data_IF_965256143790
#
_entry.id   IF_965256143790
#
_cell.length_a   1.000
_cell.length_b   1.000
_cell.length_c   1.000
_cell.angle_alpha   90.00
_cell.angle_beta   90.00
_cell.angle_gamma   90.00
#
_symmetry.space_group_name_H-M   'P 1'
#
loop_
_entity.id
_entity.type
_entity.pdbx_description
1 polymer ?
#
# COMPACT_ATOMS: atom_id res chain seq x y z
N UNK A 1 -9.91 6.28 22.51
CA UNK A 1 -10.83 6.23 21.39
C UNK A 1 -10.47 5.06 20.45
N UNK A 2 -11.45 3.92 19.89
CA UNK A 2 -10.39 3.36 18.96
C UNK A 2 -10.94 3.31 17.45
N UNK A 3 -9.38 3.51 16.93
CA UNK A 3 -9.80 4.27 15.69
C UNK A 3 -10.61 3.00 14.40
N UNK A 4 -10.73 2.07 15.32
CA UNK A 4 -11.55 1.81 13.75
C UNK A 4 -13.30 1.74 13.92
N UNK A 5 -13.86 2.95 14.96
CA UNK A 5 -14.57 3.78 15.41
C UNK A 5 -15.29 5.22 15.03
N UNK A 6 -13.82 5.59 14.73
CA UNK A 6 -13.85 7.03 14.16
C UNK A 6 -14.00 7.29 12.77
N UNK A 7 -15.40 7.69 12.65
CA UNK A 7 -15.85 8.27 11.47
C UNK A 7 -15.14 8.95 10.43
N UNK A 8 -14.40 10.06 10.67
CA UNK A 8 -13.35 11.04 10.15
C UNK A 8 -12.18 9.85 9.79
N UNK A 9 -11.51 9.03 10.40
CA UNK A 9 -10.19 7.66 10.16
C UNK A 9 -11.24 6.95 8.91
N UNK A 10 -12.39 6.73 8.85
CA UNK A 10 -12.73 5.63 7.93
C UNK A 10 -12.72 6.52 6.69
N UNK A 11 -13.78 8.16 6.45
CA UNK A 11 -13.69 8.57 5.68
C UNK A 11 -12.46 9.33 4.95
N UNK A 12 -11.19 9.83 5.84
CA UNK A 12 -10.03 9.73 5.03
C UNK A 12 -9.43 8.04 4.38
N UNK A 13 -9.72 7.36 4.66
CA UNK A 13 -9.13 6.31 4.32
C UNK A 13 -10.29 5.69 2.69
N UNK A 14 -11.44 6.40 3.09
CA UNK A 14 -12.33 5.77 1.79
C UNK A 14 -11.84 7.04 0.92
N UNK A 15 -11.26 8.19 1.21
CA UNK A 15 -10.75 9.51 0.42
C UNK A 15 -9.39 8.63 -0.49
N UNK A 16 -8.72 8.07 0.59
CA UNK A 16 -7.55 7.29 -0.32
C UNK A 16 -7.78 6.53 -1.56
N UNK A 17 -8.70 5.47 -1.10
CA UNK A 17 -8.79 4.66 -1.84
C UNK A 17 -9.51 5.41 -3.34
N UNK A 18 -10.63 6.14 -3.29
CA UNK A 18 -10.80 7.02 -4.24
C UNK A 18 -9.86 7.23 -5.16
N UNK A 19 -8.97 7.85 -4.46
CA UNK A 19 -7.51 9.20 -5.50
C UNK A 19 -6.69 7.71 -5.78
N UNK A 20 -6.81 6.38 -5.37
CA UNK A 20 -6.07 5.51 -6.28
C UNK A 20 -6.39 5.06 -7.84
N UNK A 21 -7.37 5.14 -7.91
CA UNK A 21 -8.35 5.16 -9.27
C UNK A 21 -9.80 6.47 -9.74
N UNK A 22 -9.25 7.40 -9.45
CA UNK A 22 -10.60 8.46 -9.68
C UNK A 22 -11.27 8.88 -10.42
N UNK A 23 -10.75 7.67 -11.95
CA UNK A 23 -11.75 7.62 -13.36
C UNK A 23 -12.74 6.56 -13.26
N UNK A 24 -12.11 5.42 -12.55
CA UNK A 24 -13.14 4.51 -12.69
C UNK A 24 -14.57 4.37 -11.91
N UNK A 25 -15.49 4.08 -12.37
CA UNK A 25 -17.21 4.23 -12.06
C UNK A 25 -17.53 3.68 -10.99
N UNK A 26 -16.45 2.65 -10.28
CA UNK A 26 -16.79 2.47 -8.91
C UNK A 26 -16.25 3.23 -7.97
N UNK A 27 -14.90 4.04 -8.28
CA UNK A 27 -14.84 5.26 -7.65
C UNK A 27 -15.88 6.49 -7.74
N UNK A 28 -16.03 7.19 -8.79
CA UNK A 28 -16.86 7.97 -8.90
C UNK A 28 -18.54 7.47 -7.46
N UNK A 29 -18.80 6.60 -8.00
CA UNK A 29 -20.04 6.08 -7.49
C UNK A 29 -19.77 5.96 -5.54
N UNK A 30 -18.60 5.51 -5.53
CA UNK A 30 -18.58 5.49 -3.90
C UNK A 30 -18.19 6.64 -3.54
N UNK A 31 -17.51 7.88 -4.65
CA UNK A 31 -17.28 9.28 -3.61
C UNK A 31 -18.76 10.13 -3.83
N UNK A 32 -19.68 9.95 -4.75
CA UNK A 32 -20.90 10.45 -4.48
C UNK A 32 -21.59 9.75 -3.29
N UNK A 33 -21.58 8.85 -2.86
CA UNK A 33 -22.25 8.01 -1.64
C UNK A 33 -21.07 7.88 -0.62
N UNK A 34 -20.22 8.70 -0.86
CA UNK A 34 -18.95 8.49 0.49
C UNK A 34 -19.70 8.42 2.13
N UNK A 35 -20.24 9.69 2.63
CA UNK A 35 -20.42 10.08 3.79
C UNK A 35 -21.44 8.74 4.31
N UNK A 36 -22.56 8.74 3.64
CA UNK A 36 -23.68 7.59 3.52
C UNK A 36 -23.00 6.05 3.85
N UNK A 37 -21.55 5.71 2.60
CA UNK A 37 -20.89 4.64 3.09
C UNK A 37 -19.68 4.43 4.18
N UNK A 38 -19.62 5.63 4.49
CA UNK A 38 -18.56 5.77 5.80
C UNK A 38 -19.68 4.95 7.38
N UNK A 39 -20.68 5.84 7.32
CA UNK A 39 -21.30 6.07 7.91
C UNK A 39 -22.29 4.74 8.24
N UNK A 40 -21.90 3.79 7.10
CA UNK A 40 -22.84 2.07 7.31
C UNK A 40 -21.56 1.40 7.52
N UNK A 41 -20.40 1.57 7.10
CA UNK A 41 -19.25 1.40 7.29
C UNK A 41 -19.09 1.35 8.78
N UNK A 42 -18.45 2.09 9.14
CA UNK A 42 -18.64 2.24 11.13
C UNK A 42 -19.26 1.82 11.93
N UNK A 43 -20.64 1.10 11.57
CA UNK A 43 -21.55 1.14 12.68
C UNK A 43 -21.62 -0.87 12.07
N UNK A 44 -21.17 -1.18 10.82
CA UNK A 44 -21.01 -2.79 10.42
C UNK A 44 -19.53 -2.99 11.27
N UNK A 45 -18.49 -2.32 11.34
CA UNK A 45 -17.40 -2.35 11.93
C UNK A 45 -17.64 -2.35 13.23
N UNK A 46 -18.67 -2.18 14.07
CA UNK A 46 -18.69 -1.59 15.36
C UNK A 46 -19.43 -2.53 16.11
N UNK A 47 -20.56 -3.17 15.18
CA UNK A 47 -21.50 -4.45 15.27
C UNK A 47 -20.88 -5.86 15.08
N UNK A 48 -19.47 -5.71 14.58
CA UNK A 48 -19.05 -6.92 13.93
C UNK A 48 -18.96 -7.71 12.77
N UNK A 49 -19.87 -6.81 11.58
CA UNK A 49 -20.92 -7.55 10.84
C UNK A 49 -19.90 -7.42 9.55
N UNK A 50 -19.01 -6.63 9.34
CA UNK A 50 -18.20 -6.27 8.57
C UNK A 50 -17.43 -7.90 8.28
N UNK A 51 -17.86 -8.20 6.42
CA UNK A 51 -17.17 -9.26 6.34
C UNK A 51 -16.74 -8.73 4.72
N UNK A 52 -15.35 -8.86 4.06
CA UNK A 52 -14.55 -8.94 3.22
C UNK A 52 -15.20 -9.26 2.07
N UNK A 53 -15.54 -8.93 1.27
CA UNK A 53 -15.64 -9.50 -0.36
C UNK A 53 -15.06 -10.19 -0.80
N UNK A 54 -15.35 -11.31 -1.88
CA UNK A 54 -14.30 -12.22 -2.41
C UNK A 54 -13.74 -11.07 -3.62
N UNK A 55 -13.77 -9.60 -4.26
CA UNK A 55 -13.28 -9.56 -5.44
C UNK A 55 -13.25 -9.86 -6.40
N UNK A 56 -13.75 -9.28 -7.57
CA UNK A 56 -13.41 -9.22 -9.17
C UNK A 56 -11.84 -9.66 -9.34
N UNK A 57 -12.32 -11.37 -10.48
CA UNK A 57 -10.74 -11.62 -10.79
C UNK A 57 -10.97 -11.65 -12.40
N UNK A 58 -9.65 -11.14 -12.96
CA UNK A 58 -9.58 -11.00 -14.24
C UNK A 58 -8.06 -10.94 -14.74
N UNK A 59 -7.99 -11.52 -15.63
CA UNK A 59 -6.97 -11.99 -16.35
C UNK A 59 -6.38 -11.15 -17.48
N UNK A 60 -4.95 -10.12 -17.23
CA UNK A 60 -4.23 -9.46 -17.87
C UNK A 60 -3.08 -9.95 -18.98
N UNK A 61 -2.71 -9.61 -19.78
CA UNK A 61 -1.67 -9.76 -21.05
C UNK A 61 -0.49 -8.76 -20.82
N UNK A 62 0.54 -8.79 -20.18
CA UNK A 62 1.61 -7.63 -20.02
C UNK A 62 2.33 -8.40 -20.83
N UNK A 63 2.94 -7.55 -21.96
CA UNK A 63 4.02 -8.07 -22.34
C UNK A 63 4.47 -9.44 -22.75
N UNK A 64 3.18 -10.60 -23.08
CA UNK A 64 3.46 -12.12 -23.45
C UNK A 64 3.18 -12.66 -22.02
N UNK A 65 3.15 -11.79 -20.61
CA UNK A 65 2.74 -12.50 -19.62
C UNK A 65 1.80 -12.35 -18.94
N UNK A 66 0.98 -13.67 -18.80
CA UNK A 66 -0.45 -13.79 -18.47
C UNK A 66 -0.21 -13.70 -16.89
N UNK A 67 -1.19 -12.24 -16.22
CA UNK A 67 -1.45 -12.71 -15.12
C UNK A 67 -2.66 -12.55 -14.35
N UNK A 68 -3.02 -13.06 -13.60
CA UNK A 68 -4.49 -13.51 -13.21
C UNK A 68 -4.33 -12.51 -11.61
N UNK A 69 -5.33 -11.28 -11.92
CA UNK A 69 -5.38 -10.12 -10.76
C UNK A 69 -7.15 -10.34 -10.36
N UNK A 70 -6.57 -10.18 -9.15
CA UNK A 70 -7.71 -9.86 -8.11
C UNK A 70 -8.14 -8.02 -7.52
N UNK A 71 -8.96 -8.08 -7.49
CA UNK A 71 -9.06 -6.36 -7.00
C UNK A 71 -10.65 -6.57 -6.18
N UNK A 72 -10.31 -5.53 -5.03
CA UNK A 72 -10.95 -5.76 -4.18
C UNK A 72 -11.93 -4.46 -4.00
N UNK A 73 -13.29 -4.41 -3.59
CA UNK A 73 -14.51 -3.38 -3.84
C UNK A 73 -13.85 -2.39 -3.06
N UNK A 74 -14.19 -1.11 -2.83
CA UNK A 74 -14.52 0.28 -2.72
C UNK A 74 -13.94 0.43 -0.93
N UNK A 75 -15.07 -0.63 -0.48
CA UNK A 75 -15.17 -0.57 1.31
C UNK A 75 -14.22 -1.69 1.60
N UNK A 76 -13.76 -2.54 1.05
CA UNK A 76 -12.62 -3.50 0.99
C UNK A 76 -11.00 -2.34 0.82
N UNK A 77 -11.03 -1.62 0.17
CA UNK A 77 -10.14 -0.69 -0.22
C UNK A 77 -9.75 0.78 1.04
N UNK A 78 -10.83 0.50 1.52
CA UNK A 78 -11.28 1.63 2.74
C UNK A 78 -10.61 1.12 3.96
N UNK A 79 -11.05 -0.09 4.47
CA UNK A 79 -10.71 -1.37 6.13
C UNK A 79 -9.32 -1.12 5.28
N UNK A 80 -8.89 -1.63 4.26
CA UNK A 80 -7.11 -1.97 3.84
C UNK A 80 -6.04 -0.86 4.42
N UNK A 81 -7.04 0.56 3.69
CA UNK A 81 -6.16 1.81 4.19
C UNK A 81 -6.52 2.19 5.44
N UNK A 82 -7.72 2.07 6.08
CA UNK A 82 -7.66 2.20 7.80
C UNK A 82 -6.93 1.44 8.66
N UNK A 83 -6.32 -0.20 8.18
CA UNK A 83 -6.02 -0.68 9.18
C UNK A 83 -4.24 -0.65 8.66
N UNK A 84 -3.76 -0.31 7.34
CA UNK A 84 -2.65 -0.27 7.00
C UNK A 84 -2.01 1.38 7.71
N UNK A 85 -2.89 2.37 7.31
CA UNK A 85 -2.10 3.19 7.72
C UNK A 85 -2.00 3.79 9.50
N UNK A 86 -2.90 3.44 9.85
CA UNK A 86 -3.06 3.92 11.67
C UNK A 86 -2.99 2.23 12.29
N UNK A 87 -2.62 1.05 11.88
CA UNK A 87 -2.00 0.14 12.51
C UNK A 87 -0.59 -0.26 12.24
N UNK A 88 -0.81 -0.80 10.76
CA UNK A 88 0.58 -1.62 10.77
C UNK A 88 1.45 -0.68 9.98
N UNK A 89 1.62 0.25 9.24
CA UNK A 89 2.49 1.54 9.25
C UNK A 89 3.20 1.87 10.55
N UNK A 90 1.97 2.32 11.47
CA UNK A 90 2.65 2.68 12.80
C UNK A 90 3.85 1.87 13.29
N UNK A 91 3.47 0.14 13.58
CA UNK A 91 3.88 -1.03 14.22
C UNK A 91 4.73 -1.35 13.55
N UNK A 92 5.06 -1.29 12.11
CA UNK A 92 6.15 -2.15 11.34
C UNK A 92 7.00 -0.76 11.26
N UNK A 93 6.81 0.17 10.82
CA UNK A 93 8.11 1.34 10.67
C UNK A 93 9.36 1.72 11.47
N UNK A 94 8.92 1.01 13.00
CA UNK A 94 10.34 1.24 13.71
C UNK A 94 10.98 0.08 13.57
N UNK A 95 10.90 -0.89 13.26
CA UNK A 95 11.49 -2.16 12.86
C UNK A 95 12.11 -2.14 11.19
N UNK A 96 11.46 -1.22 10.88
CA UNK A 96 12.78 -1.68 9.37
C UNK A 96 13.68 -1.02 9.32
N UNK A 97 14.64 -1.40 8.51
CA UNK A 97 16.00 -0.92 8.49
C UNK A 97 15.89 0.71 7.35
N UNK A 98 16.79 1.38 7.99
CA UNK A 98 16.91 2.64 7.25
C UNK A 98 16.40 2.41 5.68
N UNK A 99 17.61 1.58 4.73
CA UNK A 99 17.53 1.62 2.98
C UNK A 99 16.36 0.62 3.02
N UNK A 100 15.42 0.62 3.74
CA UNK A 100 14.13 -0.24 3.13
C UNK A 100 13.21 1.01 2.31
N UNK A 101 12.52 0.65 1.47
CA UNK A 101 12.39 2.12 0.91
C UNK A 101 10.82 1.41 0.32
N UNK A 102 10.68 -0.15 0.57
CA UNK A 102 9.20 -0.86 -0.12
C UNK A 102 8.14 -0.05 0.64
N UNK A 103 7.41 0.53 -0.07
CA UNK A 103 6.15 1.16 0.45
C UNK A 103 5.89 2.21 1.50
N UNK A 104 7.67 3.08 1.48
CA UNK A 104 7.32 4.06 2.66
C UNK A 104 7.61 5.08 2.06
N UNK A 105 6.86 6.14 2.41
CA UNK A 105 6.43 7.73 2.09
C UNK A 105 7.90 8.02 1.94
N UNK A 106 8.18 8.70 0.75
CA UNK A 106 9.34 9.55 0.50
C UNK A 106 10.39 8.79 0.36
N UNK A 107 10.53 7.52 -0.09
CA UNK A 107 11.63 6.64 -0.14
C UNK A 107 10.82 5.94 -1.50
N UNK A 108 10.77 6.46 -2.34
CA UNK A 108 10.85 6.09 -3.84
C UNK A 108 12.32 6.10 -4.52
N UNK A 109 11.94 5.49 -5.97
CA UNK A 109 13.38 5.41 -6.90
C UNK A 109 14.86 6.31 -6.74
N UNK A 110 13.99 7.54 -6.45
CA UNK A 110 15.15 8.21 -6.40
C UNK A 110 15.88 8.35 -5.16
N UNK A 111 15.24 7.81 -3.49
CA UNK A 111 15.85 7.40 -2.44
C UNK A 111 16.87 6.48 -2.94
N UNK A 112 16.21 5.30 -3.48
CA UNK A 112 17.14 4.01 -3.46
C UNK A 112 18.96 4.14 -4.14
N UNK A 113 18.56 5.08 -5.72
CA UNK A 113 19.43 5.33 -6.10
C UNK A 113 20.71 6.29 -5.32
N UNK A 114 20.17 7.28 -4.65
CA UNK A 114 20.77 7.99 -4.08
C UNK A 114 21.54 7.19 -2.84
N UNK A 115 20.88 6.12 -2.30
CA UNK A 115 21.64 5.24 -0.89
C UNK A 115 22.62 4.40 -1.73
N UNK A 116 22.15 3.85 -3.00
CA UNK A 116 23.22 3.07 -3.61
C UNK A 116 24.62 3.99 -3.53
N UNK A 117 24.39 4.76 -4.69
CA UNK A 117 25.68 6.13 -4.55
C UNK A 117 26.33 6.57 -3.00
N UNK A 118 26.05 6.16 -2.36
CA UNK A 118 26.37 6.41 -0.85
C UNK A 118 27.12 4.89 -0.32
N UNK A 119 26.57 3.79 -0.81
CA UNK A 119 27.32 2.46 -0.32
C UNK A 119 28.63 2.12 -1.27
N UNK A 120 28.32 2.82 -3.02
CA UNK A 120 29.65 2.33 -3.80
C UNK A 120 30.45 3.17 -3.16
N UNK A 121 30.05 4.55 -2.63
CA UNK A 121 31.36 5.69 -2.38
C UNK A 121 32.40 5.13 -0.95
N UNK A 122 31.32 4.32 -0.05
CA UNK A 122 31.29 4.19 0.87
C UNK A 122 32.17 2.81 0.82
N UNK A 123 32.01 2.15 -0.14
CA UNK A 123 32.69 0.57 -0.28
C UNK A 123 34.29 1.18 -1.12
N UNK A 124 34.08 1.84 -1.72
CA UNK A 124 36.04 2.26 -2.90
C UNK A 124 36.52 2.96 -1.33
N UNK A 125 36.15 3.75 -0.75
CA UNK A 125 37.21 4.52 0.63
C UNK A 125 37.20 3.49 1.52
N UNK A 126 36.59 2.15 1.59
CA UNK A 126 37.03 0.90 2.25
C UNK A 126 38.50 0.11 1.80
N UNK A 127 37.95 -0.07 0.12
CA UNK A 127 38.54 -1.25 -0.03
C UNK A 127 39.62 -0.38 -1.16
N UNK A 128 39.75 0.76 -1.56
CA UNK A 128 40.25 1.06 -2.43
C UNK A 128 40.38 1.08 -3.66
N UNK A 129 39.43 0.32 -4.04
CA UNK A 129 39.02 -0.39 -5.36
C UNK A 129 37.91 -0.16 -5.80
N UNK A 130 37.69 -0.39 -7.34
CA UNK A 130 35.77 -0.46 -7.87
C UNK A 130 35.25 -1.97 -7.97
N UNK A 131 36.53 -3.31 -8.05
CA UNK A 131 36.13 -4.30 -8.14
C UNK A 131 35.39 -4.58 -6.79
N UNK A 132 34.14 -5.22 -6.92
CA UNK A 132 33.16 -5.60 -6.16
C UNK A 132 31.98 -6.66 -6.92
N UNK A 133 31.32 -7.17 -6.24
CA UNK A 133 30.04 -7.60 -6.74
C UNK A 133 28.71 -7.58 -5.76
N UNK A 134 27.68 -7.26 -6.63
CA UNK A 134 26.36 -6.57 -6.28
C UNK A 134 25.19 -8.21 -6.36
N UNK A 135 24.80 -8.46 -5.06
CA UNK A 135 24.28 -9.67 -4.83
C UNK A 135 22.46 -9.26 -5.06
N UNK A 136 22.19 -9.63 -6.19
CA UNK A 136 20.41 -9.37 -6.12
C UNK A 136 19.55 -10.54 -5.86
N UNK A 137 18.70 -10.47 -5.19
CA UNK A 137 18.18 -11.54 -4.05
C UNK A 137 16.68 -11.01 -4.93
N UNK A 138 15.23 -12.27 -5.46
CA UNK A 138 13.88 -11.90 -5.56
C UNK A 138 13.69 -13.16 -5.57
N UNK A 139 12.22 -13.07 -4.87
CA UNK A 139 11.68 -14.06 -3.98
C UNK A 139 10.62 -14.31 -5.19
N UNK A 140 10.25 -15.61 -5.64
CA UNK A 140 9.53 -16.34 -6.85
C UNK A 140 8.00 -16.59 -6.11
N UNK A 141 7.01 -16.56 -6.71
CA UNK A 141 5.96 -16.77 -6.20
C UNK A 141 5.73 -16.84 -4.77
N UNK A 142 5.49 -16.00 -4.28
CA UNK A 142 5.38 -15.30 -2.71
C UNK A 142 3.86 -14.07 -3.05
#
# INVERSE_FOLDING_TARGET
MNIFYDANKIYEAGTKAIKSAPFKYQSQLFEVNHLLLTAELQRDIKEWKYKPTKGSKFTINERGKIRNITTNDMIDKTVNHLICDNVLTPAITPYLIYDNGASQKNKGVSFHRKRLEVHLHQYYRKHKSNEGYILLIDFSKY
#
